data_IF_221529000803
#
_entry.id   IF_221529000803
#
_cell.length_a   1.000
_cell.length_b   1.000
_cell.length_c   1.000
_cell.angle_alpha   90.00
_cell.angle_beta   90.00
_cell.angle_gamma   90.00
#
_symmetry.space_group_name_H-M   'P 1'
#
loop_
_entity.id
_entity.type
_entity.pdbx_description
1 polymer ?
#
# COMPACT_ATOMS: atom_id res chain seq x y z
N UNK A 1 -11.28 16.84 -3.24
CA UNK A 1 -9.92 17.44 -2.44
C UNK A 1 -10.53 17.61 -0.59
N UNK A 2 -12.05 18.52 -0.37
CA UNK A 2 -11.94 18.83 0.85
C UNK A 2 -12.20 17.69 1.65
N UNK A 3 -12.86 16.29 1.14
CA UNK A 3 -13.03 15.01 1.86
C UNK A 3 -11.43 14.59 2.44
N UNK A 4 -10.49 14.92 1.42
CA UNK A 4 -9.20 14.56 1.96
C UNK A 4 -8.70 15.17 2.73
N UNK A 5 -8.97 16.82 2.68
CA UNK A 5 -8.69 17.19 3.78
C UNK A 5 -8.98 16.95 5.42
N UNK A 6 -10.15 16.78 4.82
CA UNK A 6 -11.37 16.35 6.20
C UNK A 6 -10.34 14.54 6.54
N UNK A 7 -10.24 13.53 5.73
CA UNK A 7 -9.56 12.52 5.89
C UNK A 7 -8.07 12.98 6.82
N UNK A 8 -7.50 13.68 6.41
CA UNK A 8 -6.20 13.72 6.82
C UNK A 8 -6.10 14.62 8.50
N UNK A 9 -7.35 15.23 8.85
CA UNK A 9 -7.48 15.79 9.79
C UNK A 9 -7.80 14.77 10.62
N UNK A 10 -8.64 13.98 10.60
CA UNK A 10 -9.31 12.62 10.89
C UNK A 10 -8.26 11.42 11.83
N UNK A 11 -7.17 11.59 10.58
CA UNK A 11 -5.99 10.36 11.28
C UNK A 11 -5.08 11.36 11.75
N UNK A 12 -5.14 12.26 11.49
CA UNK A 12 -4.43 13.24 12.89
C UNK A 12 -4.83 13.10 14.55
N UNK A 13 -6.34 13.41 14.58
CA UNK A 13 -6.75 13.33 15.27
C UNK A 13 -6.82 12.03 15.96
N UNK A 14 -6.22 10.57 15.43
CA UNK A 14 -6.46 9.45 16.11
C UNK A 14 -7.49 8.56 15.70
N UNK A 15 -8.05 8.77 15.14
CA UNK A 15 -9.25 8.02 14.24
C UNK A 15 -9.41 7.76 12.55
N UNK A 16 -8.38 6.62 12.89
CA UNK A 16 -8.04 6.15 11.76
C UNK A 16 -8.91 5.27 10.63
N UNK A 17 -9.91 4.58 11.39
CA UNK A 17 -11.26 4.42 10.85
C UNK A 17 -11.69 5.33 10.16
N UNK A 18 -12.63 6.33 10.51
CA UNK A 18 -13.18 7.65 10.20
C UNK A 18 -12.14 8.10 9.18
N UNK A 19 -10.60 8.05 8.88
CA UNK A 19 -9.77 8.73 8.37
C UNK A 19 -9.78 8.03 7.01
N UNK A 20 -10.26 6.49 6.88
CA UNK A 20 -10.29 5.04 6.55
C UNK A 20 -11.67 5.53 5.16
N UNK A 21 -12.50 5.52 5.85
CA UNK A 21 -13.82 5.91 5.62
C UNK A 21 -13.86 7.62 4.60
N UNK A 22 -13.60 8.27 5.20
CA UNK A 22 -13.20 9.40 4.09
C UNK A 22 -12.51 9.47 3.42
N UNK A 23 -11.03 8.79 3.39
CA UNK A 23 -10.53 8.48 2.01
C UNK A 23 -10.85 8.29 1.01
N UNK A 24 -11.52 6.88 1.20
CA UNK A 24 -12.19 5.49 0.25
C UNK A 24 -13.26 6.71 -0.55
N UNK A 25 -13.98 7.64 0.01
CA UNK A 25 -15.35 8.53 -0.12
C UNK A 25 -14.32 9.47 -0.82
N UNK A 26 -13.42 9.95 -0.88
CA UNK A 26 -12.69 11.06 -1.24
C UNK A 26 -11.65 10.70 -2.94
N UNK A 27 -11.39 8.98 -2.82
CA UNK A 27 -10.80 8.28 -3.58
C UNK A 27 -11.93 8.24 -5.08
N UNK A 28 -13.32 8.12 -4.41
CA UNK A 28 -14.31 7.84 -5.59
C UNK A 28 -14.28 9.36 -6.00
N UNK A 29 -14.76 10.49 -5.54
CA UNK A 29 -14.85 11.57 -6.17
C UNK A 29 -13.68 12.08 -6.49
N UNK A 30 -12.57 12.09 -6.60
CA UNK A 30 -11.68 12.03 -7.45
C UNK A 30 -11.20 11.33 -9.07
N UNK A 31 -11.64 10.40 -8.59
CA UNK A 31 -11.80 9.19 -9.66
C UNK A 31 -13.32 9.40 -10.93
N UNK A 32 -14.09 10.23 -10.27
CA UNK A 32 -15.01 10.84 -10.85
C UNK A 32 -14.91 12.21 -11.52
N UNK A 33 -14.07 13.09 -10.44
CA UNK A 33 -13.64 14.17 -11.74
C UNK A 33 -12.30 13.98 -12.56
N UNK A 34 -11.57 12.54 -12.84
CA UNK A 34 -10.70 12.46 -13.40
C UNK A 34 -9.05 13.35 -13.16
N UNK A 35 -9.10 13.13 -11.81
CA UNK A 35 -8.15 14.06 -11.58
C UNK A 35 -6.64 12.99 -10.85
N UNK A 36 -5.83 12.69 -11.39
CA UNK A 36 -5.02 11.56 -11.01
C UNK A 36 -4.27 12.07 -9.95
N UNK A 37 -3.92 12.99 -10.00
CA UNK A 37 -2.76 13.16 -8.47
C UNK A 37 -3.71 13.36 -7.02
N UNK A 38 -5.08 13.70 -7.48
CA UNK A 38 -6.02 13.69 -6.17
C UNK A 38 -6.19 12.10 -5.78
N UNK A 39 -6.81 11.65 -6.45
CA UNK A 39 -6.88 10.28 -6.46
C UNK A 39 -5.62 9.12 -6.09
N UNK A 40 -4.53 9.54 -6.64
CA UNK A 40 -3.25 8.97 -5.87
C UNK A 40 -3.04 9.06 -4.29
N UNK A 41 -3.12 10.59 -4.26
CA UNK A 41 -3.07 10.74 -2.58
C UNK A 41 -4.45 10.41 -1.77
N UNK A 42 -5.65 9.90 -2.44
CA UNK A 42 -6.77 9.67 -1.74
C UNK A 42 -6.30 8.36 -1.10
N UNK A 43 -5.84 7.44 -2.30
CA UNK A 43 -5.13 6.16 -2.00
C UNK A 43 -4.00 5.80 -1.13
N UNK A 44 -2.91 7.18 -1.12
CA UNK A 44 -1.78 6.91 -0.20
C UNK A 44 -2.97 7.39 1.25
N UNK A 45 -3.34 7.94 1.63
CA UNK A 45 -4.20 7.74 2.54
C UNK A 45 -5.07 7.24 2.99
N UNK A 46 -5.66 6.04 2.11
CA UNK A 46 -6.50 4.87 2.48
C UNK A 46 -5.20 3.81 3.01
N UNK A 47 -4.03 3.81 2.48
CA UNK A 47 -3.34 2.67 3.32
C UNK A 47 -2.06 3.21 4.51
N UNK A 48 -2.13 4.68 4.45
CA UNK A 48 -1.71 5.21 5.89
C UNK A 48 -2.91 5.20 6.97
N UNK A 49 -3.57 5.04 6.46
CA UNK A 49 -5.00 4.96 7.68
C UNK A 49 -4.87 3.56 8.22
N UNK A 50 -4.59 2.49 7.36
CA UNK A 50 -4.42 0.88 7.32
C UNK A 50 -3.76 1.06 8.58
N UNK A 51 -2.62 1.46 7.86
CA UNK A 51 -1.16 1.19 8.99
C UNK A 51 -1.49 1.68 10.42
N UNK A 52 -2.12 2.90 10.37
CA UNK A 52 -2.47 3.11 11.95
C UNK A 52 -3.53 2.77 12.32
N UNK A 53 -4.49 1.88 11.99
CA UNK A 53 -5.18 1.19 12.44
C UNK A 53 -4.76 -0.41 12.85
N UNK A 54 -3.13 -0.86 12.27
CA UNK A 54 -2.97 -1.53 12.61
C UNK A 54 -1.87 -1.69 14.28
N UNK A 55 -1.11 -0.55 13.97
CA UNK A 55 -0.15 -0.14 15.15
C UNK A 55 -0.96 0.06 16.01
N UNK A 56 -2.43 0.38 16.14
CA UNK A 56 -3.35 0.66 17.32
C UNK A 56 -3.64 -1.02 17.88
N UNK A 57 -3.53 -2.03 17.45
CA UNK A 57 -3.33 -3.03 17.85
C UNK A 57 -4.62 -3.97 18.07
N UNK A 58 -5.86 -3.65 17.39
CA UNK A 58 -7.48 -3.14 17.83
C UNK A 58 -8.30 -4.15 16.41
N UNK A 59 -7.91 -4.33 14.88
CA UNK A 59 -8.10 -4.08 14.06
C UNK A 59 -7.98 -5.41 12.74
N UNK A 60 -7.34 -6.40 13.58
CA UNK A 60 -7.39 -7.57 13.02
C UNK A 60 -6.89 -7.47 10.96
N UNK A 61 -5.47 -6.34 11.14
CA UNK A 61 -5.29 -5.67 9.71
C UNK A 61 -4.65 -6.93 9.29
N UNK A 62 -4.15 -7.90 9.84
CA UNK A 62 -3.01 -9.19 9.39
C UNK A 62 -4.18 -10.12 8.53
N UNK A 63 -5.22 -10.53 8.98
CA UNK A 63 -6.41 -10.92 8.75
C UNK A 63 -7.28 -10.03 7.31
N UNK A 64 -7.13 -8.69 6.95
CA UNK A 64 -7.27 -8.09 6.24
C UNK A 64 -6.66 -7.96 5.25
N UNK A 65 -5.13 -7.89 5.00
CA UNK A 65 -4.25 -7.85 4.46
C UNK A 65 -4.04 -8.92 3.58
N UNK A 66 -3.76 -10.24 4.68
CA UNK A 66 -4.21 -11.72 3.45
C UNK A 66 -5.06 -11.91 3.08
N UNK A 67 -6.52 -11.39 3.16
CA UNK A 67 -7.48 -11.65 2.28
C UNK A 67 -7.29 -10.37 1.00
N UNK A 68 -7.10 -9.34 1.38
CA UNK A 68 -7.22 -7.91 0.83
C UNK A 68 -6.44 -8.06 -0.60
N UNK A 69 -4.78 -8.45 0.28
CA UNK A 69 -3.75 -7.71 -0.69
C UNK A 69 -2.88 -8.99 -1.46
N UNK A 70 -3.40 -9.63 -1.81
CA UNK A 70 -3.05 -10.96 -2.49
C UNK A 70 -2.54 -10.56 -3.60
N UNK A 71 -1.23 -10.34 -3.75
CA UNK A 71 -0.37 -10.38 -5.45
C UNK A 71 -0.90 -11.43 -6.06
N UNK A 72 -1.54 -10.87 -7.26
CA UNK A 72 -2.00 -12.45 -8.10
C UNK A 72 -0.89 -12.86 -8.39
N UNK A 73 -0.94 -14.61 -8.83
CA UNK A 73 0.26 -15.31 -8.47
C UNK A 73 1.34 -14.95 -9.94
N UNK A 74 0.46 -14.52 -10.99
CA UNK A 74 1.12 -14.68 -11.67
C UNK A 74 2.66 -13.10 -11.56
N UNK A 75 1.93 -12.28 -10.91
CA UNK A 75 3.04 -11.26 -10.20
C UNK A 75 3.78 -11.38 -9.75
N UNK A 76 3.26 -12.26 -8.47
CA UNK A 76 4.35 -12.77 -7.04
C UNK A 76 5.47 -14.06 -8.44
N UNK A 77 4.97 -14.73 -9.41
CA UNK A 77 6.07 -15.36 -9.75
C UNK A 77 6.88 -14.78 -11.15
N UNK A 78 6.34 -13.78 -11.74
CA UNK A 78 7.22 -12.56 -12.44
C UNK A 78 8.47 -11.77 -11.17
N UNK A 79 7.87 -11.62 -10.30
CA UNK A 79 9.27 -10.49 -9.38
C UNK A 79 9.76 -11.72 -8.41
N UNK A 80 9.67 -13.15 -8.11
CA UNK A 80 10.51 -14.07 -8.27
C UNK A 80 11.36 -14.26 -9.14
N UNK A 81 11.11 -14.25 -10.77
CA UNK A 81 11.70 -14.02 -11.46
C UNK A 81 12.78 -13.07 -11.83
N UNK A 82 12.19 -12.17 -11.82
CA UNK A 82 13.37 -11.18 -11.64
C UNK A 82 13.93 -11.22 -10.64
N UNK A 83 14.03 -11.23 -9.50
CA UNK A 83 14.84 -11.40 -8.30
C UNK A 83 16.04 -12.84 -8.58
N UNK A 84 15.90 -13.72 -9.27
CA UNK A 84 16.76 -14.45 -9.78
C UNK A 84 17.39 -13.97 -11.34
N UNK A 85 17.24 -13.18 -11.63
CA UNK A 85 17.70 -12.37 -13.05
C UNK A 85 18.83 -12.03 -12.53
N UNK A 86 18.36 -11.28 -11.18
CA UNK A 86 19.60 -10.03 -10.92
C UNK A 86 20.92 -10.81 -10.03
N UNK A 87 20.96 -11.70 -9.62
CA UNK A 87 21.62 -13.05 -9.24
C UNK A 87 22.69 -13.96 -10.33
N UNK A 88 22.38 -13.68 -11.45
CA UNK A 88 22.98 -14.16 -12.38
C UNK A 88 23.81 -13.20 -13.11
N UNK A 89 23.75 -11.46 -12.95
CA UNK A 89 24.26 -10.63 -14.12
C UNK A 89 25.49 -10.23 -13.51
N UNK A 90 25.70 -10.44 -12.28
CA UNK A 90 26.94 -10.19 -11.52
C UNK A 90 27.84 -11.48 -11.64
N UNK A 91 28.59 -11.22 -12.76
CA UNK A 91 29.84 -12.39 -12.68
C UNK A 91 30.91 -12.39 -11.32
N UNK A 92 31.14 -11.29 -10.76
CA UNK A 92 31.89 -11.36 -9.60
C UNK A 92 31.77 -12.23 -8.64
N UNK A 93 30.57 -12.62 -8.11
CA UNK A 93 30.35 -12.85 -6.69
C UNK A 93 30.82 -14.48 -6.99
N UNK A 94 31.08 -15.13 -8.15
CA UNK A 94 31.24 -16.68 -8.88
C UNK A 94 32.60 -17.21 -8.48
N UNK A 95 33.58 -16.10 -7.07
CA UNK A 95 34.85 -16.58 -7.25
C UNK A 95 35.56 -16.34 -5.59
N UNK A 96 34.16 -16.14 -5.18
CA UNK A 96 34.17 -16.37 -3.50
C UNK A 96 34.14 -17.58 -2.66
N UNK A 97 33.55 -18.91 -3.56
CA UNK A 97 33.31 -19.97 -2.86
C UNK A 97 33.85 -20.77 -3.19
N UNK A 98 35.31 -20.71 -2.97
CA UNK A 98 36.06 -21.99 -3.51
C UNK A 98 37.71 -21.88 -2.86
N UNK A 99 37.72 -21.95 -1.45
CA UNK A 99 38.77 -22.42 -0.89
C UNK A 99 38.40 -22.79 0.76
#
# INVERSE_FOLDING_TARGET
>A
RREKMTADLSLLAGSPIDAYERYTHAAELTKASQDPLWYASSLEGCAASFVAMADAGGHAVDEYLDNNFQLHEEIMTLAAAASMVKTNEDPARKSLITV
#
